data_IF_680259044435
#
_entry.id   IF_680259044435
#
_cell.length_a   1.000
_cell.length_b   1.000
_cell.length_c   1.000
_cell.angle_alpha   90.00
_cell.angle_beta   90.00
_cell.angle_gamma   90.00
#
_symmetry.space_group_name_H-M   'P 1'
#
loop_
_entity.id
_entity.type
_entity.pdbx_description
1 polymer ?
#
# COMPACT_ATOMS: atom_id res chain seq x y z
N UNK A 1 22.57 -8.22 11.42
CA UNK A 1 22.87 -7.30 10.05
C UNK A 1 21.18 -6.49 10.29
N UNK A 2 21.36 -5.46 9.71
CA UNK A 2 20.40 -4.07 10.05
C UNK A 2 19.69 -4.47 8.97
N UNK A 3 18.45 -4.00 8.84
CA UNK A 3 17.94 -3.86 7.73
C UNK A 3 18.64 -3.35 6.27
N UNK A 4 19.23 -2.35 6.30
CA UNK A 4 20.13 -1.32 5.48
C UNK A 4 20.94 -2.31 4.49
N UNK A 5 22.03 -3.22 5.47
CA UNK A 5 22.97 -4.17 5.21
C UNK A 5 22.16 -5.39 4.74
N UNK A 6 20.93 -5.36 4.93
CA UNK A 6 20.31 -6.93 3.96
C UNK A 6 20.17 -6.19 2.58
N UNK A 7 19.34 -4.91 2.89
CA UNK A 7 19.16 -4.29 1.37
C UNK A 7 20.53 -4.66 0.14
N UNK A 8 21.67 -3.78 0.77
CA UNK A 8 22.73 -3.63 0.38
C UNK A 8 22.80 -4.57 -0.43
N UNK A 9 23.36 -5.88 0.75
CA UNK A 9 23.00 -6.92 0.01
C UNK A 9 22.37 -8.22 -1.28
N UNK A 10 21.45 -7.42 -1.03
CA UNK A 10 20.05 -8.09 -1.76
C UNK A 10 20.21 -7.34 -2.98
N UNK A 11 20.56 -5.96 -3.13
CA UNK A 11 20.46 -5.11 -4.38
C UNK A 11 21.60 -5.33 -4.76
N UNK A 12 22.90 -4.71 -4.17
CA UNK A 12 24.26 -4.87 -4.96
C UNK A 12 24.74 -6.55 -5.58
N UNK A 13 24.69 -7.31 -4.16
CA UNK A 13 25.42 -8.27 -4.67
C UNK A 13 24.63 -9.40 -5.47
N UNK A 14 23.39 -9.49 -4.82
CA UNK A 14 22.48 -10.36 -5.28
C UNK A 14 21.86 -10.38 -6.91
N UNK A 15 20.83 -9.01 -6.55
CA UNK A 15 20.22 -8.69 -7.97
C UNK A 15 21.06 -7.63 -8.62
N UNK A 16 22.32 -7.38 -8.57
CA UNK A 16 23.22 -6.49 -9.44
C UNK A 16 22.37 -5.48 -9.98
N UNK A 17 21.48 -4.74 -9.04
CA UNK A 17 20.52 -3.50 -9.90
C UNK A 17 21.49 -2.61 -10.04
N UNK A 18 22.71 -2.11 -10.36
CA UNK A 18 23.46 -0.75 -10.77
C UNK A 18 23.60 -1.48 -12.34
N UNK A 19 23.43 -2.59 -12.59
CA UNK A 19 23.34 -2.90 -14.33
C UNK A 19 22.51 -2.83 -14.70
N UNK A 20 21.31 -2.64 -13.85
CA UNK A 20 20.04 -1.65 -15.12
C UNK A 20 20.55 -0.39 -15.03
N UNK A 21 21.17 0.10 -14.46
CA UNK A 21 21.70 1.71 -15.24
C UNK A 21 22.71 1.93 -16.58
N UNK A 22 22.75 0.37 -17.24
CA UNK A 22 23.17 0.46 -18.52
C UNK A 22 21.81 0.26 -19.43
N UNK A 23 20.47 0.45 -19.11
CA UNK A 23 19.30 0.68 -20.16
C UNK A 23 18.86 2.29 -20.09
N UNK A 24 18.63 2.67 -21.42
CA UNK A 24 18.42 3.87 -21.37
C UNK A 24 17.70 4.77 -20.75
N UNK A 25 16.40 4.08 -19.89
CA UNK A 25 15.49 4.78 -18.77
C UNK A 25 16.60 5.06 -17.71
N UNK A 26 17.86 4.35 -17.19
CA UNK A 26 18.12 4.22 -16.07
C UNK A 26 19.38 4.93 -15.73
N UNK A 27 20.15 5.20 -17.27
CA UNK A 27 21.43 5.82 -17.64
C UNK A 27 22.07 7.02 -16.79
N UNK A 28 20.85 7.71 -16.64
CA UNK A 28 21.41 9.07 -15.57
C UNK A 28 21.50 8.83 -13.62
N UNK A 29 21.70 7.44 -13.42
CA UNK A 29 21.37 6.83 -12.01
C UNK A 29 22.72 5.89 -12.22
N UNK A 30 23.54 6.00 -11.14
CA UNK A 30 24.58 5.23 -10.07
C UNK A 30 24.29 4.21 -8.80
N UNK A 31 25.13 3.78 -8.85
CA UNK A 31 24.77 2.74 -7.31
C UNK A 31 24.32 3.94 -5.79
N UNK A 32 25.75 5.67 -6.24
CA UNK A 32 25.74 6.60 -5.40
C UNK A 32 24.36 7.16 -5.30
N UNK A 33 23.82 7.10 -6.43
CA UNK A 33 22.05 7.94 -6.65
C UNK A 33 21.28 6.97 -5.73
N UNK A 34 21.22 5.60 -5.92
CA UNK A 34 20.74 4.39 -5.21
C UNK A 34 20.73 4.37 -3.89
N UNK A 35 21.85 4.66 -3.55
CA UNK A 35 22.69 5.00 -1.81
C UNK A 35 22.18 6.19 -1.27
N UNK A 36 21.79 7.27 -1.93
CA UNK A 36 21.44 8.61 -1.60
C UNK A 36 19.64 8.56 -0.99
N UNK A 37 19.18 7.72 -2.04
CA UNK A 37 17.70 7.58 -2.01
C UNK A 37 17.40 7.08 -0.94
N UNK A 38 18.12 5.85 -0.64
CA UNK A 38 18.08 4.43 0.25
C UNK A 38 18.60 5.20 2.03
N UNK A 39 19.67 6.24 1.96
CA UNK A 39 19.79 6.99 3.14
C UNK A 39 18.60 7.75 3.18
N UNK A 40 18.20 8.91 2.33
CA UNK A 40 17.03 9.78 2.37
C UNK A 40 15.66 8.71 2.93
N UNK A 41 15.40 7.96 2.52
CA UNK A 41 14.18 7.34 2.93
C UNK A 41 14.22 6.94 4.65
N UNK A 42 15.29 6.14 4.47
CA UNK A 42 15.69 5.65 6.25
C UNK A 42 15.67 6.08 6.96
N UNK A 43 16.39 7.61 7.21
CA UNK A 43 16.00 9.10 7.45
C UNK A 43 15.02 9.38 7.81
N UNK A 44 14.43 9.36 6.86
CA UNK A 44 12.50 10.17 6.56
C UNK A 44 11.52 9.16 7.57
N UNK A 45 12.04 7.65 7.46
CA UNK A 45 11.43 6.53 8.15
C UNK A 45 11.36 6.59 9.44
N UNK A 46 12.97 6.81 10.09
CA UNK A 46 13.35 6.96 11.27
C UNK A 46 12.99 7.97 12.12
N UNK A 47 13.19 9.25 11.88
CA UNK A 47 12.49 10.28 12.45
C UNK A 47 11.31 10.81 11.73
N UNK A 48 10.32 10.73 11.06
CA UNK A 48 8.86 10.62 10.91
C UNK A 48 8.08 9.73 10.95
N UNK A 49 8.45 8.34 10.76
CA UNK A 49 7.28 7.22 10.74
C UNK A 49 7.85 6.44 12.65
N UNK A 50 8.98 5.78 12.43
CA UNK A 50 9.20 4.93 13.79
C UNK A 50 8.50 5.28 15.21
N UNK A 51 9.24 6.86 15.76
CA UNK A 51 8.97 7.60 16.70
C UNK A 51 7.30 7.26 17.34
N UNK A 52 6.49 7.37 16.25
CA UNK A 52 4.94 7.40 16.03
C UNK A 52 3.98 6.20 15.84
N UNK A 53 4.35 4.94 15.53
CA UNK A 53 4.28 3.86 15.10
C UNK A 53 3.28 3.11 16.14
N UNK A 54 3.67 3.50 17.90
CA UNK A 54 2.47 3.39 19.07
C UNK A 54 1.55 4.11 19.11
N UNK A 55 1.88 5.52 18.62
CA UNK A 55 1.32 6.50 18.81
C UNK A 55 0.08 6.29 17.71
N UNK A 56 -0.02 6.26 16.33
CA UNK A 56 -1.14 6.15 15.77
C UNK A 56 -2.09 4.83 15.64
N UNK A 57 -1.22 3.45 16.62
CA UNK A 57 -2.04 2.32 17.10
C UNK A 57 -3.07 2.68 18.00
N UNK A 58 -2.39 3.87 18.73
CA UNK A 58 -3.55 3.66 20.20
C UNK A 58 -4.58 4.63 19.64
N UNK A 59 -4.27 5.89 18.97
CA UNK A 59 -4.95 6.91 18.57
C UNK A 59 -5.88 6.32 17.49
N UNK A 60 -6.53 5.88 17.47
CA UNK A 60 -7.35 5.38 16.12
C UNK A 60 -7.76 6.48 15.66
N UNK A 61 -8.02 6.51 14.47
CA UNK A 61 -8.88 7.55 13.89
C UNK A 61 -10.17 7.98 14.16
N UNK A 62 -10.66 8.91 14.17
CA UNK A 62 -11.89 9.48 14.53
C UNK A 62 -13.11 9.88 13.52
N UNK A 63 -14.01 9.62 14.00
CA UNK A 63 -15.45 10.05 13.20
C UNK A 63 -16.42 10.88 14.60
N UNK A 64 -16.63 12.06 13.51
CA UNK A 64 -17.74 12.68 14.47
C UNK A 64 -18.78 13.15 13.78
N UNK A 65 -19.31 12.34 12.71
CA UNK A 65 -20.26 12.32 11.93
C UNK A 65 -20.20 13.31 11.03
N UNK A 66 -19.01 14.28 10.76
CA UNK A 66 -18.99 15.17 9.77
C UNK A 66 -17.21 15.03 9.43
N UNK A 67 -16.44 14.75 9.93
CA UNK A 67 -14.98 14.96 10.23
C UNK A 67 -14.12 13.46 10.38
N UNK A 68 -13.35 13.16 10.03
CA UNK A 68 -12.37 12.33 10.42
C UNK A 68 -11.28 12.91 11.07
N UNK A 69 -10.86 12.73 11.90
CA UNK A 69 -9.50 13.28 12.85
C UNK A 69 -8.26 12.10 12.89
N UNK A 70 -7.19 12.18 13.09
CA UNK A 70 -6.07 11.80 12.55
C UNK A 70 -5.20 12.35 13.62
N UNK A 71 -4.30 11.49 14.27
CA UNK A 71 -2.65 12.40 14.70
C UNK A 71 -1.94 13.34 14.01
N UNK A 72 -1.60 14.39 14.51
CA UNK A 72 -0.73 15.44 13.57
C UNK A 72 0.39 14.99 12.77
N UNK A 73 0.97 13.55 13.87
CA UNK A 73 2.46 12.78 13.48
C UNK A 73 1.98 12.00 12.18
N UNK A 74 0.48 11.65 11.48
CA UNK A 74 0.30 10.74 10.24
C UNK A 74 0.39 11.93 9.14
N UNK A 75 -0.16 13.36 9.42
CA UNK A 75 -0.23 14.96 8.83
C UNK A 75 1.72 14.66 8.31
N UNK A 76 2.72 14.87 9.39
CA UNK A 76 3.98 15.23 8.91
C UNK A 76 4.22 14.11 8.47
N UNK A 77 4.09 13.09 8.38
CA UNK A 77 4.98 11.96 7.81
C UNK A 77 4.78 11.62 6.45
N UNK A 78 3.27 11.88 6.17
CA UNK A 78 2.55 11.76 5.21
C UNK A 78 2.94 12.72 4.26
N UNK A 79 3.57 14.40 4.26
CA UNK A 79 4.17 15.13 4.13
C UNK A 79 5.37 14.90 3.78
N UNK A 80 6.21 14.62 4.26
CA UNK A 80 7.70 14.28 4.43
C UNK A 80 7.89 12.99 3.74
N UNK A 81 6.77 12.19 3.55
CA UNK A 81 6.96 11.31 1.92
C UNK A 81 6.95 11.79 0.74
N UNK A 82 5.78 12.86 0.68
CA UNK A 82 5.09 13.60 -0.50
C UNK A 82 6.69 14.15 -0.83
N UNK A 83 7.17 15.04 0.13
CA UNK A 83 8.17 15.74 -0.46
C UNK A 83 9.80 15.06 -0.74
N UNK A 84 10.16 14.36 -0.63
CA UNK A 84 10.58 13.32 -0.82
C UNK A 84 10.72 12.74 -2.04
N UNK A 85 9.18 12.87 -3.36
CA UNK A 85 9.50 12.87 -4.16
C UNK A 85 9.11 10.92 -4.47
N UNK A 86 9.27 9.97 -3.66
CA UNK A 86 8.35 9.32 -3.57
C UNK A 86 7.55 8.47 -4.05
N UNK A 87 6.24 9.32 -4.50
CA UNK A 87 5.07 9.40 -4.96
C UNK A 87 5.53 9.19 -6.44
N UNK A 88 6.00 9.88 -6.86
CA UNK A 88 6.62 9.50 -8.24
C UNK A 88 8.06 8.90 -8.89
N UNK A 89 8.15 8.62 -7.71
CA UNK A 89 10.02 7.81 -7.78
C UNK A 89 10.18 7.39 -9.19
N UNK A 90 9.51 5.89 -9.64
CA UNK A 90 9.50 5.67 -10.90
C UNK A 90 8.82 6.21 -12.25
N UNK A 91 8.33 7.50 -12.21
CA UNK A 91 7.72 8.03 -13.21
C UNK A 91 8.91 8.88 -14.16
N UNK A 92 8.39 9.35 -15.29
CA UNK A 92 9.12 10.14 -16.23
C UNK A 92 9.57 11.46 -15.45
N UNK A 93 10.70 12.00 -16.01
CA UNK A 93 11.30 12.79 -15.32
C UNK A 93 10.60 14.23 -15.79
N UNK A 94 9.53 14.36 -16.92
CA UNK A 94 8.87 15.52 -17.70
C UNK A 94 7.25 15.38 -16.70
N UNK A 95 6.98 14.67 -15.78
CA UNK A 95 6.11 14.74 -15.42
C UNK A 95 6.28 14.73 -13.68
N UNK A 96 7.43 15.35 -13.26
CA UNK A 96 8.28 14.95 -12.03
C UNK A 96 8.83 13.75 -11.17
N UNK A 97 8.83 12.49 -11.85
CA UNK A 97 9.07 11.66 -11.49
C UNK A 97 11.07 11.68 -11.30
N UNK A 98 11.60 10.46 -11.01
CA UNK A 98 13.18 10.23 -10.93
C UNK A 98 13.49 9.15 -11.67
N UNK A 99 12.78 8.64 -12.43
CA UNK A 99 13.01 7.67 -13.68
C UNK A 99 13.57 6.59 -12.89
N UNK A 100 13.52 6.26 -11.32
CA UNK A 100 13.90 5.72 -10.58
C UNK A 100 13.61 3.65 -10.52
N UNK A 101 14.75 2.72 -10.85
CA UNK A 101 14.31 1.59 -10.83
C UNK A 101 13.52 1.43 -9.73
N UNK A 102 11.91 0.27 -10.36
CA UNK A 102 10.89 -0.26 -8.87
C UNK A 102 11.34 -1.18 -8.30
N UNK A 103 12.81 -1.85 -8.30
CA UNK A 103 13.77 -2.31 -7.57
C UNK A 103 14.44 -1.53 -6.37
N UNK A 104 14.53 -0.33 -6.58
CA UNK A 104 15.33 0.63 -5.54
C UNK A 104 14.21 1.45 -4.90
N UNK A 105 12.93 1.77 -5.61
CA UNK A 105 11.70 2.39 -5.11
C UNK A 105 10.92 1.18 -3.49
N UNK A 106 10.71 0.29 -4.38
CA UNK A 106 10.56 -1.14 -3.52
C UNK A 106 11.55 -1.06 -2.06
N UNK A 107 13.11 -1.31 -2.71
CA UNK A 107 13.79 -1.29 -1.25
C UNK A 107 13.82 -0.13 -0.38
N UNK A 108 13.62 1.29 -1.05
CA UNK A 108 13.22 2.52 -0.21
C UNK A 108 12.24 2.39 0.49
N UNK A 109 10.90 1.96 0.28
CA UNK A 109 9.37 1.62 0.99
C UNK A 109 9.81 0.38 1.87
N UNK A 110 10.79 -0.01 1.87
CA UNK A 110 11.25 -1.21 2.97
C UNK A 110 11.07 -0.41 4.25
N UNK A 111 12.09 0.67 4.60
CA UNK A 111 11.86 1.38 5.72
C UNK A 111 10.85 2.52 6.35
N UNK A 112 10.32 2.65 5.27
CA UNK A 112 8.88 2.98 5.71
C UNK A 112 8.01 1.80 6.45
N UNK A 113 7.71 0.95 5.89
CA UNK A 113 7.30 -0.36 6.16
C UNK A 113 7.34 -0.95 7.66
N UNK A 114 8.76 -0.83 7.67
CA UNK A 114 9.76 -1.56 9.10
C UNK A 114 9.49 -0.38 10.21
N UNK A 115 9.27 0.61 9.76
CA UNK A 115 9.32 1.74 11.25
C UNK A 115 7.67 1.88 10.83
N UNK A 116 6.90 1.70 10.43
CA UNK A 116 5.30 1.78 10.83
C UNK A 116 4.38 1.61 9.17
N UNK A 117 3.58 0.54 9.21
CA UNK A 117 2.67 0.20 8.62
C UNK A 117 1.67 1.42 8.80
N UNK A 118 1.20 1.30 9.75
CA UNK A 118 -0.16 2.00 10.32
C UNK A 118 -0.10 3.63 9.37
N UNK A 119 1.28 3.97 9.66
CA UNK A 119 1.31 5.32 8.90
C UNK A 119 0.77 5.46 7.66
N UNK A 120 1.52 4.32 6.67
CA UNK A 120 0.96 3.68 5.10
C UNK A 120 2.09 5.19 4.54
N UNK A 121 2.14 4.73 3.26
CA UNK A 121 3.62 5.15 2.64
C UNK A 121 3.15 5.15 0.84
N UNK A 122 1.50 5.78 1.05
CA UNK A 122 0.85 6.52 -0.47
C UNK A 122 0.68 5.29 -1.55
N UNK A 123 0.98 3.84 -0.61
CA UNK A 123 0.74 3.01 -1.89
C UNK A 123 -0.88 2.52 -2.75
N UNK A 124 -1.57 3.13 -2.22
CA UNK A 124 -2.87 3.56 -3.01
C UNK A 124 -2.92 4.71 -4.16
N UNK A 125 -2.37 5.61 -3.81
CA UNK A 125 -2.06 6.50 -4.05
C UNK A 125 -1.26 6.53 -5.20
N UNK A 126 0.00 6.09 -5.48
CA UNK A 126 0.80 5.56 -6.40
C UNK A 126 -0.06 4.83 -7.24
N UNK A 127 -0.61 3.39 -6.97
CA UNK A 127 -1.46 2.37 -8.12
C UNK A 127 -2.59 3.15 -8.58
N UNK A 128 -3.42 3.77 -8.11
CA UNK A 128 -4.24 4.77 -8.76
C UNK A 128 -3.76 5.82 -9.80
N UNK A 129 -2.62 6.55 -9.52
CA UNK A 129 -1.80 6.94 -10.41
C UNK A 129 -1.50 6.34 -11.58
N UNK A 130 -0.67 5.14 -11.36
CA UNK A 130 -0.19 4.59 -12.39
C UNK A 130 -0.94 3.63 -13.05
N UNK A 131 -2.36 3.23 -12.88
CA UNK A 131 -3.65 2.84 -13.55
C UNK A 131 -3.85 3.91 -14.36
N UNK A 132 -3.88 4.94 -13.90
CA UNK A 132 -4.59 6.05 -14.92
C UNK A 132 -3.57 6.30 -16.07
N UNK A 133 -2.34 6.52 -15.31
CA UNK A 133 -0.83 6.31 -16.81
C UNK A 133 -1.72 5.64 -17.71
N UNK A 134 -1.96 4.08 -17.21
CA UNK A 134 -2.02 2.97 -17.88
C UNK A 134 -2.88 2.89 -18.93
N UNK A 135 -4.21 3.49 -18.49
CA UNK A 135 -5.98 3.03 -19.18
C UNK A 135 -6.83 4.67 -19.12
N UNK A 136 -6.25 5.60 -18.66
CA UNK A 136 -6.79 7.23 -18.39
C UNK A 136 -6.57 8.08 -20.04
N UNK A 137 -7.19 8.49 -19.84
CA UNK A 137 -7.01 9.77 -21.50
C UNK A 137 -5.97 10.59 -20.93
N UNK A 138 -5.41 11.34 -22.06
CA UNK A 138 -4.35 12.23 -21.96
C UNK A 138 -5.17 13.20 -20.47
N UNK A 139 -6.16 13.78 -20.53
CA UNK A 139 -6.58 15.01 -19.71
C UNK A 139 -7.10 14.08 -18.51
N UNK A 140 -7.36 12.70 -18.13
CA UNK A 140 -7.42 12.16 -17.03
C UNK A 140 -6.05 12.05 -16.43
N UNK A 141 -4.80 11.43 -16.81
CA UNK A 141 -3.34 11.91 -16.46
C UNK A 141 -2.93 13.18 -16.21
N UNK A 142 -3.38 13.81 -16.62
CA UNK A 142 -3.07 15.73 -16.39
C UNK A 142 -3.77 15.88 -15.34
N UNK A 143 -4.51 15.54 -15.09
CA UNK A 143 -5.89 15.98 -13.86
C UNK A 143 -5.88 15.52 -12.75
N UNK A 144 -5.65 14.04 -12.78
CA UNK A 144 -5.57 13.06 -11.51
C UNK A 144 -4.70 12.27 -11.29
N UNK A 145 -3.62 12.20 -12.04
CA UNK A 145 -2.70 10.93 -11.90
C UNK A 145 -1.43 11.98 -11.59
N UNK A 146 -0.89 13.26 -11.90
CA UNK A 146 0.13 14.09 -11.53
C UNK A 146 -0.12 14.88 -10.34
N UNK A 147 -1.23 14.99 -9.72
CA UNK A 147 -1.95 15.27 -8.42
C UNK A 147 -1.08 14.64 -7.50
N UNK A 148 -1.49 13.04 -8.06
CA UNK A 148 -1.85 12.13 -7.17
C UNK A 148 -0.03 12.05 -6.93
N UNK A 149 1.04 12.33 -8.48
CA UNK A 149 2.09 12.28 -7.81
C UNK A 149 3.19 13.19 -6.86
N UNK A 150 2.01 14.50 -6.98
CA UNK A 150 3.00 15.88 -6.26
C UNK A 150 2.06 15.66 -4.93
N UNK A 151 1.34 14.76 -4.63
CA UNK A 151 0.92 14.43 -3.31
C UNK A 151 -0.46 15.48 -2.60
N UNK A 152 -0.75 16.49 -3.90
CA UNK A 152 -2.06 16.97 -3.90
C UNK A 152 -2.98 16.34 -2.85
N UNK A 153 -3.51 15.21 -4.02
CA UNK A 153 -4.36 14.47 -3.95
C UNK A 153 -4.09 12.89 -3.35
N UNK A 154 -5.02 12.30 -2.84
CA UNK A 154 -4.88 11.48 -2.65
C UNK A 154 -5.53 9.90 -3.25
N UNK A 155 -5.19 8.66 -3.50
CA UNK A 155 -6.17 7.83 -4.03
C UNK A 155 -6.62 6.55 -3.25
N UNK A 156 -8.04 5.73 -3.93
CA UNK A 156 -8.27 4.78 -3.24
C UNK A 156 -8.73 3.81 -4.25
N UNK A 157 -8.66 2.62 -3.77
CA UNK A 157 -9.57 1.19 -4.44
C UNK A 157 -10.54 1.27 -3.90
N UNK A 158 -12.00 1.14 -5.07
CA UNK A 158 -13.16 1.06 -4.33
C UNK A 158 -14.00 -0.39 -4.98
N UNK A 159 -13.37 -1.14 -5.02
CA UNK A 159 -14.20 -3.06 -5.04
C UNK A 159 -15.36 -3.52 -4.25
N UNK A 160 -14.67 -4.00 -3.17
CA UNK A 160 -15.95 -4.47 -2.31
C UNK A 160 -17.29 -3.80 -2.13
N UNK A 161 -17.99 -4.73 -1.90
CA UNK A 161 -19.24 -4.05 -1.49
C UNK A 161 -19.93 -4.98 -0.14
N UNK A 162 -20.85 -4.64 0.94
CA UNK A 162 -21.42 -5.37 1.90
C UNK A 162 -21.32 -7.07 1.62
N UNK A 163 -21.97 -7.03 0.41
CA UNK A 163 -22.66 -8.51 -0.32
C UNK A 163 -21.71 -9.25 -0.81
N UNK A 164 -20.19 -8.27 -1.53
CA UNK A 164 -19.67 -8.79 -2.74
C UNK A 164 -17.87 -8.61 -1.87
N UNK A 165 -17.26 -9.39 -2.03
CA UNK A 165 -16.12 -9.38 -1.70
C UNK A 165 -15.14 -10.27 -2.78
N UNK A 166 -14.58 -11.00 -2.42
CA UNK A 166 -13.91 -12.42 -3.16
C UNK A 166 -14.76 -12.41 -4.46
N UNK A 167 -16.21 -12.49 -4.68
CA UNK A 167 -16.62 -12.65 -5.83
C UNK A 167 -17.14 -10.70 -6.46
N UNK A 168 -15.95 -10.73 -7.36
CA UNK A 168 -16.84 -8.76 -7.30
C UNK A 168 -17.62 -8.95 -8.85
N UNK A 169 -18.02 -10.08 -9.32
CA UNK A 169 -19.52 -10.38 -10.26
C UNK A 169 -20.54 -9.71 -9.51
N UNK A 170 -20.76 -9.95 -7.93
CA UNK A 170 -21.97 -9.85 -7.56
C UNK A 170 -22.25 -8.35 -6.99
N UNK A 171 -20.95 -7.24 -7.37
CA UNK A 171 -21.32 -5.78 -7.44
C UNK A 171 -22.56 -5.33 -7.62
N UNK A 172 -23.39 -4.38 -7.22
CA UNK A 172 -24.23 -3.37 -7.73
C UNK A 172 -24.30 -2.56 -7.60
N UNK A 173 -23.50 -1.56 -7.51
CA UNK A 173 -22.88 0.14 -7.67
C UNK A 173 -23.19 0.10 -9.16
N UNK A 174 -24.09 0.41 -9.63
CA UNK A 174 -24.71 1.67 -10.42
C UNK A 174 -24.23 2.75 -11.23
N UNK A 175 -23.75 2.66 -11.96
CA UNK A 175 -23.57 4.22 -12.71
C UNK A 175 -24.39 4.35 -14.02
N UNK A 176 -24.45 5.29 -13.74
CA UNK A 176 -26.32 6.13 -15.25
C UNK A 176 -25.12 7.10 -15.91
N UNK A 177 -25.51 7.45 -16.79
CA UNK A 177 -25.22 8.81 -18.13
C UNK A 177 -25.69 10.15 -17.45
N UNK A 178 -24.69 10.84 -16.76
CA UNK A 178 -25.40 12.40 -16.89
C UNK A 178 -25.42 13.04 -17.91
N UNK A 179 -26.65 12.86 -18.02
CA UNK A 179 -27.39 13.49 -19.35
C UNK A 179 -26.78 13.35 -20.88
N UNK A 180 -27.53 13.80 -21.69
CA UNK A 180 -27.64 13.54 -23.25
C UNK A 180 -26.04 13.43 -24.04
N UNK A 181 -25.54 14.50 -23.31
CA UNK A 181 -23.97 15.08 -23.29
C UNK A 181 -23.20 14.47 -22.37
N UNK A 182 -22.98 13.23 -21.90
CA UNK A 182 -22.24 12.64 -20.48
C UNK A 182 -20.56 12.47 -21.47
N UNK A 183 -20.72 11.77 -22.80
CA UNK A 183 -19.54 11.59 -23.31
C UNK A 183 -18.93 12.29 -24.26
N UNK A 184 -19.24 13.79 -23.59
CA UNK A 184 -17.97 14.47 -23.99
C UNK A 184 -17.79 15.79 -23.40
N UNK A 185 -17.94 15.13 -21.99
CA UNK A 185 -16.99 15.44 -20.48
C UNK A 185 -15.81 15.81 -21.07
N UNK A 186 -15.17 16.71 -20.54
CA UNK A 186 -13.40 17.28 -20.92
C UNK A 186 -12.66 16.06 -20.06
N UNK A 187 -13.32 15.78 -18.58
CA UNK A 187 -12.54 14.92 -17.93
C UNK A 187 -13.31 12.92 -18.41
N UNK A 188 -13.95 12.87 -18.99
CA UNK A 188 -14.05 11.98 -19.52
C UNK A 188 -15.48 11.32 -19.63
N UNK A 189 -16.29 10.42 -20.05
CA UNK A 189 -17.77 9.96 -20.20
C UNK A 189 -18.41 10.31 -18.45
N UNK A 190 -19.34 10.99 -18.75
CA UNK A 190 -19.58 11.36 -17.02
C UNK A 190 -21.10 10.50 -16.85
N UNK A 191 -20.75 10.49 -15.65
CA UNK A 191 -21.86 9.63 -14.79
C UNK A 191 -22.13 9.60 -13.76
N UNK A 192 -23.39 9.23 -13.10
CA UNK A 192 -24.19 9.32 -11.68
C UNK A 192 -23.67 7.37 -11.09
N UNK A 193 -22.79 7.48 -9.78
CA UNK A 193 -23.23 6.78 -9.34
C UNK A 193 -23.61 6.17 -8.45
N UNK A 194 -24.71 5.24 -7.84
CA UNK A 194 -24.98 5.27 -6.59
C UNK A 194 -25.12 3.19 -6.11
N UNK A 195 -24.49 3.22 -4.76
CA UNK A 195 -23.91 2.62 -4.08
C UNK A 195 -23.06 2.15 -2.90
N UNK A 196 -23.19 1.58 -2.47
CA UNK A 196 -21.92 1.28 -1.02
C UNK A 196 -20.30 0.82 -1.44
N UNK A 197 -19.82 1.17 -0.98
CA UNK A 197 -18.30 0.67 -0.45
C UNK A 197 -18.28 0.35 0.50
N UNK A 198 -17.71 -0.89 0.70
CA UNK A 198 -17.02 -1.29 2.59
C UNK A 198 -15.62 -1.47 2.27
N UNK A 199 -14.91 -1.62 3.15
CA UNK A 199 -13.64 -1.72 3.37
C UNK A 199 -12.91 -1.14 2.75
N UNK A 200 -12.81 0.23 2.49
CA UNK A 200 -12.01 0.93 1.69
C UNK A 200 -11.50 1.58 2.25
N UNK A 201 -9.69 1.63 2.42
CA UNK A 201 -8.69 1.83 3.19
C UNK A 201 -8.51 3.17 2.60
N UNK A 202 -8.21 4.51 3.39
CA UNK A 202 -7.91 5.80 3.14
C UNK A 202 -9.05 6.29 2.32
N UNK A 203 -10.40 5.92 2.70
CA UNK A 203 -11.22 6.59 1.76
C UNK A 203 -11.75 7.95 2.57
N UNK A 204 -11.62 8.29 3.44
CA UNK A 204 -12.07 9.78 4.32
C UNK A 204 -10.79 9.91 5.18
N UNK A 205 -10.19 11.18 4.97
CA UNK A 205 -9.03 11.76 5.76
C UNK A 205 -8.92 13.53 4.74
N UNK A 206 -8.23 14.12 5.66
CA UNK A 206 -8.30 15.67 5.31
C UNK A 206 -6.62 15.86 5.45
N UNK A 207 -5.78 14.49 4.36
CA UNK A 207 -4.26 14.09 4.74
C UNK A 207 -4.28 15.21 3.42
N UNK A 208 -4.66 15.59 2.55
CA UNK A 208 -5.01 15.98 1.41
C UNK A 208 -6.04 16.67 1.01
N UNK A 209 -5.82 17.38 -0.29
CA UNK A 209 -6.76 18.79 -0.40
C UNK A 209 -8.32 17.78 -1.09
N UNK A 210 -7.69 16.48 -1.68
CA UNK A 210 -8.42 15.80 -2.42
C UNK A 210 -8.45 14.36 -1.94
N UNK A 211 -9.42 13.65 -2.55
CA UNK A 211 -9.36 12.25 -2.63
C UNK A 211 -10.02 11.27 -3.99
N UNK A 212 -9.54 10.85 -4.55
CA UNK A 212 -9.58 10.11 -5.66
C UNK A 212 -9.86 8.25 -5.57
N UNK A 213 -11.30 8.34 -6.00
CA UNK A 213 -11.72 7.11 -6.01
C UNK A 213 -11.86 6.39 -6.63
N UNK A 214 -11.16 5.66 -7.26
CA UNK A 214 -10.94 4.67 -8.55
C UNK A 214 -12.71 3.43 -8.01
N UNK A 215 -13.39 3.78 -8.68
CA UNK A 215 -15.04 3.07 -8.14
C UNK A 215 -15.27 1.60 -9.81
N UNK A 216 -15.42 0.76 -9.21
CA UNK A 216 -16.41 -0.31 -9.65
C UNK A 216 -17.28 -0.06 -9.83
N UNK A 217 -18.15 -0.12 -11.16
CA UNK A 217 -19.45 0.19 -11.21
C UNK A 217 -19.97 -0.48 -11.94
N UNK A 218 -21.59 -1.18 -12.33
CA UNK A 218 -21.84 -1.32 -13.30
C UNK A 218 -22.77 -0.27 -14.35
N UNK A 219 -22.78 -0.48 -15.45
CA UNK A 219 -23.64 0.50 -16.21
C UNK A 219 -24.73 -0.34 -16.41
N UNK A 220 -26.07 -0.18 -16.37
CA UNK A 220 -27.03 -0.67 -16.70
C UNK A 220 -27.44 -0.72 -18.56
N UNK A 221 -27.74 -1.69 -18.96
CA UNK A 221 -28.34 -1.95 -19.92
C UNK A 221 -29.83 -1.22 -20.41
N UNK A 222 -30.27 -1.27 -22.11
CA UNK A 222 -31.19 -0.45 -22.17
C UNK A 222 -33.06 -0.69 -21.80
N UNK A 223 -32.42 -1.43 -20.69
CA UNK A 223 -33.62 -1.88 -20.12
C UNK A 223 -33.38 -1.78 -18.75
N UNK A 224 -32.29 -1.24 -18.22
CA UNK A 224 -32.05 -0.57 -16.65
C UNK A 224 -31.50 -1.58 -16.05
N UNK A 225 -31.29 -3.19 -16.14
CA UNK A 225 -31.02 -4.17 -15.81
C UNK A 225 -29.49 -4.05 -15.73
N UNK A 226 -28.45 -4.89 -14.63
CA UNK A 226 -27.12 -4.68 -14.43
C UNK A 226 -27.00 -5.84 -15.12
N UNK A 227 -25.70 -5.78 -16.53
CA UNK A 227 -25.34 -6.48 -16.78
C UNK A 227 -24.23 -7.75 -15.75
N UNK A 228 -24.71 -9.26 -15.81
CA UNK A 228 -24.49 -10.01 -15.20
C UNK A 228 -22.62 -10.44 -14.84
N UNK A 229 -22.12 -10.50 -13.97
CA UNK A 229 -20.81 -11.16 -14.47
C UNK A 229 -20.09 -10.11 -14.18
N UNK A 230 -18.17 -10.27 -14.35
CA UNK A 230 -17.04 -9.37 -14.58
C UNK A 230 -17.46 -8.55 -15.58
N UNK A 231 -17.44 -8.59 -17.04
CA UNK A 231 -18.07 -8.07 -18.07
C UNK A 231 -18.64 -6.93 -17.62
N UNK A 232 -19.97 -6.75 -16.72
CA UNK A 232 -20.56 -5.55 -16.63
C UNK A 232 -19.48 -4.59 -16.13
N UNK A 233 -18.64 -5.10 -14.94
CA UNK A 233 -17.50 -3.72 -14.38
C UNK A 233 -17.08 -2.97 -15.30
N UNK A 234 -17.63 -1.87 -15.17
CA UNK A 234 -16.27 -0.65 -15.79
C UNK A 234 -15.75 -0.02 -14.28
N UNK A 235 -15.12 1.02 -14.66
CA UNK A 235 -14.22 1.73 -13.70
C UNK A 235 -14.62 3.15 -14.03
N UNK A 236 -14.59 3.81 -12.65
CA UNK A 236 -14.67 5.58 -12.64
C UNK A 236 -13.62 5.77 -11.41
N UNK A 237 -13.21 7.38 -12.31
CA UNK A 237 -12.72 8.27 -11.31
C UNK A 237 -13.66 9.01 -10.75
N UNK A 238 -14.27 9.22 -9.17
CA UNK A 238 -14.97 9.54 -8.38
C UNK A 238 -14.54 10.68 -7.38
N UNK A 239 -14.21 11.77 -7.59
CA UNK A 239 -13.52 12.83 -6.75
C UNK A 239 -14.71 13.03 -5.46
N UNK A 240 -13.72 13.09 -4.30
CA UNK A 240 -14.11 13.56 -3.17
C UNK A 240 -15.07 15.04 -3.36
N UNK A 241 -14.27 15.85 -3.96
CA UNK A 241 -14.16 17.03 -4.28
C UNK A 241 -14.72 17.50 -5.46
N UNK A 242 -15.44 18.39 -6.33
CA UNK A 242 -15.84 18.05 -7.30
C UNK A 242 -14.39 18.95 -8.34
N UNK A 243 -14.16 18.35 -9.30
CA UNK A 243 -13.15 18.98 -10.44
C UNK A 243 -14.00 19.52 -11.27
N UNK A 244 -13.54 20.78 -11.90
CA UNK A 244 -14.68 21.60 -12.70
C UNK A 244 -13.70 21.36 -14.38
N UNK A 245 -13.76 21.94 -15.37
CA UNK A 245 -13.15 21.49 -16.71
C UNK A 245 -11.94 21.47 -17.01
N UNK A 246 -11.35 22.65 -16.37
CA UNK A 246 -10.49 23.17 -16.42
C UNK A 246 -8.95 22.27 -15.26
N UNK A 247 -9.84 21.20 -14.39
CA UNK A 247 -9.06 20.72 -13.28
C UNK A 247 -9.02 21.32 -12.61
N UNK A 248 -9.33 22.05 -11.68
CA UNK A 248 -8.94 23.18 -10.54
C UNK A 248 -10.54 22.67 -9.64
N UNK A 249 -10.30 21.93 -8.84
CA UNK A 249 -11.63 22.29 -7.33
C UNK A 249 -12.57 23.04 -7.83
N UNK A 250 -13.83 22.50 -8.27
CA UNK A 250 -14.98 23.69 -7.83
C UNK A 250 -15.35 24.33 -6.18
N UNK A 251 -14.51 23.90 -5.32
CA UNK A 251 -15.05 24.00 -3.78
C UNK A 251 -16.24 23.31 -3.47
N UNK A 252 -17.13 22.47 -4.69
CA UNK A 252 -18.08 21.77 -3.49
C UNK A 252 -17.85 20.35 -3.44
N UNK A 253 -18.34 19.55 -2.49
CA UNK A 253 -18.47 18.01 -2.48
C UNK A 253 -19.49 17.44 -3.38
N UNK A 254 -18.36 16.25 -3.46
CA UNK A 254 -19.36 15.39 -4.64
C UNK A 254 -20.31 14.31 -3.74
N UNK A 255 -21.19 13.91 -3.96
CA UNK A 255 -22.02 12.91 -3.05
C UNK A 255 -21.38 11.57 -3.01
N UNK A 256 -20.10 11.74 -2.62
CA UNK A 256 -20.07 10.80 -1.40
C UNK A 256 -19.62 10.68 -0.36
N UNK A 257 -20.24 10.61 0.75
CA UNK A 257 -20.92 10.55 1.98
C UNK A 257 -19.66 8.97 3.45
N UNK A 258 -18.70 9.40 4.33
CA UNK A 258 -18.51 8.42 4.79
C UNK A 258 -19.82 7.62 5.57
N UNK A 259 -20.40 6.46 5.61
CA UNK A 259 -20.99 5.82 6.85
C UNK A 259 -20.69 5.86 8.41
N UNK A 260 -19.46 5.11 7.52
CA UNK A 260 -18.92 4.93 9.05
C UNK A 260 -17.35 4.28 8.97
N UNK A 261 -16.74 4.52 10.32
CA UNK A 261 -14.91 3.43 9.79
C UNK A 261 -15.28 2.07 10.48
N UNK A 262 -14.81 1.48 9.87
CA UNK A 262 -14.35 -0.26 10.67
C UNK A 262 -13.23 0.05 11.54
N UNK A 263 -13.38 -0.38 12.75
CA UNK A 263 -12.34 -0.66 13.68
C UNK A 263 -11.72 -2.30 13.71
N UNK A 264 -10.35 -2.03 12.74
CA UNK A 264 -9.41 -2.88 12.41
C UNK A 264 -8.99 -3.70 14.06
N UNK A 265 -8.29 -5.15 13.37
CA UNK A 265 -7.95 -5.85 14.33
C UNK A 265 -5.63 -4.86 14.57
N UNK A 266 -5.66 -4.57 13.24
CA UNK A 266 -4.20 -4.18 13.33
C UNK A 266 -4.36 -3.03 12.58
N UNK A 267 -3.06 -2.84 11.86
CA UNK A 267 -3.00 -1.11 10.75
C UNK A 267 -3.78 -0.61 10.93
N UNK A 268 -4.08 -0.02 12.47
CA UNK A 268 -4.97 1.08 13.32
C UNK A 268 -5.03 2.64 12.92
N UNK A 269 -3.95 2.88 12.90
CA UNK A 269 -3.52 4.49 11.64
C UNK A 269 -4.07 4.69 11.06
N UNK A 270 -4.20 3.67 9.72
CA UNK A 270 -4.84 4.22 8.22
C UNK A 270 -6.40 3.47 8.51
N UNK A 271 -7.18 4.98 8.26
CA UNK A 271 -8.87 4.85 8.16
C UNK A 271 -9.31 3.36 7.37
N UNK A 272 -10.25 2.76 7.86
CA UNK A 272 -11.05 1.80 6.91
C UNK A 272 -12.15 2.16 6.72
N UNK A 273 -13.11 2.65 5.84
CA UNK A 273 -14.14 2.89 5.57
C UNK A 273 -15.13 2.14 4.76
N UNK A 274 -16.93 2.65 5.37
CA UNK A 274 -17.81 2.86 4.45
C UNK A 274 -18.12 3.49 3.91
N UNK A 275 -18.26 3.56 2.53
CA UNK A 275 -18.57 4.78 1.79
C UNK A 275 -20.10 4.76 1.28
N UNK A 276 -20.84 5.63 1.22
CA UNK A 276 -22.11 5.57 0.50
C UNK A 276 -21.97 6.66 -0.99
N UNK A 277 -22.08 6.17 -1.67
CA UNK A 277 -22.11 6.97 -3.05
C UNK A 277 -23.72 7.26 -3.89
N UNK A 278 -23.60 8.73 -3.72
CA UNK A 278 -24.61 8.66 -4.58
C UNK A 278 -26.18 8.91 -3.76
N UNK A 279 -26.18 9.08 -2.46
CA UNK A 279 -27.48 8.99 -1.38
C UNK A 279 -27.99 10.36 -1.21
N UNK A 280 -27.38 11.54 -1.73
CA UNK A 280 -28.19 12.63 -2.21
C UNK A 280 -27.67 13.65 -0.57
N UNK A 281 -26.13 13.03 0.00
CA UNK A 281 -25.76 14.38 1.11
C UNK A 281 -25.28 15.28 0.53
N UNK A 282 -24.84 14.91 -0.35
CA UNK A 282 -24.29 16.16 -0.71
C UNK A 282 -25.06 16.08 -2.40
N UNK A 283 -25.86 16.41 -3.17
CA UNK A 283 -26.56 16.79 -3.92
C UNK A 283 -25.92 17.51 -4.72
N UNK A 284 -26.10 17.12 -6.34
CA UNK A 284 -24.73 17.47 -7.06
C UNK A 284 -25.78 18.57 -8.58
N UNK A 285 -25.51 19.87 -8.25
CA UNK A 285 -26.28 20.23 -9.62
C UNK A 285 -28.13 19.94 -9.00
N UNK A 286 -28.37 19.72 -7.38
CA UNK A 286 -29.81 19.47 -7.05
C UNK A 286 -29.87 18.06 -7.26
N UNK A 287 -29.49 17.12 -7.64
CA UNK A 287 -29.45 15.97 -7.96
C UNK A 287 -28.90 14.63 -7.15
N UNK A 288 -29.46 13.89 -6.13
CA UNK A 288 -28.11 12.81 -5.85
C UNK A 288 -27.75 12.07 -7.09
N UNK A 289 -26.71 11.64 -6.43
CA UNK A 289 -25.60 10.64 -7.58
C UNK A 289 -24.41 11.12 -7.43
N UNK A 290 -23.52 10.55 -7.22
CA UNK A 290 -21.40 10.35 -7.09
C UNK A 290 -21.37 10.59 -8.98
N UNK A 291 -20.93 11.96 -8.61
CA UNK A 291 -20.67 12.42 -10.37
C UNK A 291 -19.10 11.03 -10.56
N UNK A 292 -18.63 10.54 -11.85
CA UNK A 292 -18.00 10.31 -11.74
C UNK A 292 -17.98 10.09 -12.87
N UNK A 293 -16.38 10.23 -13.52
CA UNK A 293 -15.71 10.05 -14.88
C UNK A 293 -15.48 8.38 -15.35
N UNK A 294 -15.75 7.86 -16.43
CA UNK A 294 -15.07 6.39 -16.96
C UNK A 294 -14.12 6.69 -17.49
N UNK A 295 -13.03 5.70 -16.96
CA UNK A 295 -11.86 5.02 -17.28
C UNK A 295 -12.06 3.82 -18.54
N UNK A 296 -11.68 3.69 -19.22
CA UNK A 296 -10.99 2.97 -20.56
C UNK A 296 -12.42 2.60 -20.91
N UNK A 297 -13.07 0.99 -21.67
CA UNK A 297 -13.91 1.08 -22.12
C UNK A 297 -15.38 0.24 -20.98
N UNK A 298 -16.18 0.67 -21.54
CA UNK A 298 -17.41 0.14 -21.17
C UNK A 298 -17.17 -2.05 -20.76
N UNK A 299 -17.26 -2.30 -19.53
CA UNK A 299 -17.05 -3.89 -19.38
C UNK A 299 -15.81 -4.22 -18.73
N UNK A 300 -14.49 -3.13 -18.63
CA UNK A 300 -13.04 -3.56 -18.94
C UNK A 300 -12.61 -2.86 -17.40
N UNK A 301 -13.81 -2.79 -16.36
CA UNK A 301 -13.21 -2.04 -15.59
C UNK A 301 -12.20 -2.66 -14.58
N UNK A 302 -12.94 -4.45 -14.43
CA UNK A 302 -11.95 -5.05 -13.79
C UNK A 302 -10.91 -5.63 -14.17
N UNK A 303 -10.50 -5.49 -15.79
CA UNK A 303 -9.13 -5.80 -16.11
C UNK A 303 -8.36 -4.28 -15.95
N UNK A 304 -8.47 -2.75 -15.96
CA UNK A 304 -8.00 -2.26 -15.72
C UNK A 304 -7.25 -2.16 -14.35
N UNK A 305 -8.15 -2.59 -13.58
CA UNK A 305 -8.51 -2.55 -12.11
C UNK A 305 -6.99 -3.36 -11.39
N UNK A 306 -7.11 -4.54 -12.63
CA UNK A 306 -5.33 -5.34 -12.16
C UNK A 306 -4.10 -5.15 -12.36
N UNK A 307 -3.98 -3.80 -12.90
CA UNK A 307 -2.89 -3.02 -12.91
C UNK A 307 -2.24 -2.35 -11.72
N UNK A 308 -3.08 -1.95 -11.09
CA UNK A 308 -2.89 -1.53 -9.51
C UNK A 308 -2.79 -2.77 -8.56
N UNK A 309 -3.87 -3.79 -8.88
CA UNK A 309 -3.82 -4.91 -8.19
C UNK A 309 -2.63 -5.48 -7.72
N UNK A 310 -1.63 -5.65 -9.20
CA UNK A 310 -0.49 -6.80 -8.81
C UNK A 310 0.27 -5.20 -8.18
N UNK A 311 0.37 -4.21 -8.33
CA UNK A 311 1.39 -3.36 -7.44
C UNK A 311 1.17 -3.70 -5.90
N UNK A 312 -0.04 -3.23 -5.56
CA UNK A 312 -0.50 -3.54 -4.50
C UNK A 312 0.04 -4.58 -3.66
N UNK A 313 -0.17 -6.04 -4.65
CA UNK A 313 0.37 -7.53 -3.89
C UNK A 313 1.79 -7.36 -3.22
N UNK A 314 2.58 -6.91 -4.33
CA UNK A 314 4.20 -6.65 -4.25
C UNK A 314 4.46 -5.78 -3.30
N UNK A 315 3.71 -4.88 -2.62
CA UNK A 315 3.78 -3.56 -1.65
C UNK A 315 2.96 -4.11 -0.28
N UNK A 316 1.93 -5.09 -0.36
CA UNK A 316 1.13 -5.49 1.10
C UNK A 316 2.48 -7.13 1.39
N UNK A 317 2.80 -7.67 0.77
CA UNK A 317 3.71 -8.33 0.77
C UNK A 317 4.85 -7.79 1.55
N UNK A 318 5.34 -6.72 0.90
CA UNK A 318 6.75 -6.20 1.43
C UNK A 318 6.64 -5.31 2.81
N UNK A 319 5.32 -4.96 3.11
CA UNK A 319 4.52 -4.46 4.53
C UNK A 319 4.39 -5.65 5.51
N UNK A 320 3.81 -6.89 5.12
CA UNK A 320 4.38 -8.22 6.23
C UNK A 320 5.63 -8.42 6.22
N UNK A 321 6.36 -8.31 5.37
CA UNK A 321 7.57 -8.65 5.48
C UNK A 321 8.65 -8.40 6.49
N UNK A 322 8.45 -6.47 6.74
CA UNK A 322 8.87 -5.72 7.47
C UNK A 322 8.43 -5.24 8.87
N UNK A 323 7.12 -6.04 8.95
CA UNK A 323 6.59 -6.18 10.00
C UNK A 323 7.55 -8.03 10.73
N UNK A 324 7.75 -8.60 9.87
CA UNK A 324 8.36 -10.06 10.60
C UNK A 324 9.46 -9.75 10.73
N UNK A 325 10.34 -8.74 10.29
CA UNK A 325 11.27 -8.53 10.78
C UNK A 325 11.42 -7.14 11.83
N UNK A 326 10.50 -6.56 12.09
CA UNK A 326 10.53 -5.59 13.31
C UNK A 326 10.02 -6.41 14.01
N UNK A 327 9.37 -7.78 14.00
CA UNK A 327 8.94 -8.45 15.01
C UNK A 327 10.18 -9.43 15.80
N UNK A 328 11.20 -9.51 14.77
CA UNK A 328 12.46 -10.12 14.68
C UNK A 328 13.60 -9.46 15.06
N UNK A 329 13.44 -7.87 14.87
CA UNK A 329 14.63 -7.14 15.81
C UNK A 329 14.52 -6.79 17.41
N UNK A 330 13.03 -6.74 17.38
CA UNK A 330 13.03 -6.61 18.91
C UNK A 330 13.20 -7.77 19.72
N UNK A 331 12.53 -9.06 19.17
CA UNK A 331 13.11 -9.91 19.88
C UNK A 331 14.59 -10.45 19.95
N UNK A 332 15.53 -9.94 19.16
CA UNK A 332 17.03 -10.12 19.33
C UNK A 332 17.41 -9.44 20.24
N UNK A 333 17.15 -8.11 20.12
CA UNK A 333 17.47 -7.19 21.30
C UNK A 333 16.70 -7.95 22.67
N UNK A 334 15.67 -8.14 22.71
CA UNK A 334 14.90 -8.99 24.32
C UNK A 334 16.25 -9.96 24.67
N UNK A 335 16.38 -10.99 23.69
CA UNK A 335 17.12 -12.06 23.90
C UNK A 335 18.21 -11.74 24.24
N UNK A 336 19.04 -10.86 23.89
CA UNK A 336 20.30 -10.64 24.45
C UNK A 336 20.36 -10.03 25.69
N UNK A 337 19.19 -9.01 26.09
CA UNK A 337 19.35 -8.54 27.37
C UNK A 337 18.84 -9.15 28.84
N UNK A 338 17.98 -10.39 28.19
CA UNK A 338 16.47 -10.85 29.28
C UNK A 338 17.57 -11.95 29.80
N UNK A 339 18.15 -11.80 31.15
CA UNK A 339 18.90 -13.02 31.74
C UNK A 339 17.41 -14.62 32.47
N UNK A 340 17.83 -15.12 31.24
CA UNK A 340 16.58 -16.75 32.22
C UNK A 340 17.47 -17.99 32.23
N UNK A 341 17.28 -18.93 33.25
CA UNK A 341 17.77 -20.08 32.94
C UNK A 341 19.38 -20.28 33.20
N UNK A 342 19.64 -21.61 33.02
CA UNK A 342 21.15 -21.78 32.70
C UNK A 342 21.38 -22.58 31.62
N UNK A 343 22.52 -22.77 31.16
CA UNK A 343 22.90 -23.96 30.01
C UNK A 343 22.74 -25.32 30.87
N UNK A 344 22.25 -26.38 29.95
CA UNK A 344 22.48 -28.12 30.20
C UNK A 344 24.00 -27.98 30.40
N UNK A 345 23.85 -28.59 31.37
CA UNK A 345 25.23 -29.04 31.18
C UNK A 345 25.39 -30.92 31.05
N UNK A 346 26.90 -31.05 30.94
CA UNK A 346 26.77 -32.80 31.03
C UNK A 346 26.09 -33.47 32.23
N UNK A 347 25.83 -32.77 33.21
CA UNK A 347 25.79 -33.19 34.98
C UNK A 347 24.11 -32.61 34.86
N UNK A 348 23.30 -32.08 33.80
CA UNK A 348 22.26 -31.26 34.08
C UNK A 348 22.83 -29.72 34.15
N UNK A 349 21.87 -28.73 34.64
CA UNK A 349 21.39 -27.59 35.32
C UNK A 349 21.96 -27.25 36.50
N UNK A 350 23.21 -26.52 36.41
CA UNK A 350 23.96 -26.26 37.52
C UNK A 350 23.21 -25.05 38.61
N UNK A 351 22.31 -25.21 39.49
CA UNK A 351 21.50 -24.03 40.40
C UNK A 351 22.29 -22.92 40.86
N UNK A 352 23.89 -23.47 41.18
CA UNK A 352 24.47 -22.06 41.80
C UNK A 352 24.97 -21.22 40.61
N UNK A 353 25.35 -21.87 39.37
CA UNK A 353 25.80 -21.43 37.87
C UNK A 353 24.72 -19.92 38.07
N UNK A 354 24.99 -18.61 37.51
CA UNK A 354 24.71 -17.48 36.88
C UNK A 354 23.22 -17.78 36.03
N UNK A 355 22.39 -16.73 35.41
CA UNK A 355 21.55 -16.97 34.51
C UNK A 355 22.19 -16.50 33.40
N UNK A 356 21.80 -17.15 32.26
CA UNK A 356 22.25 -16.74 30.84
C UNK A 356 21.14 -15.38 30.23
N UNK A 357 21.66 -14.38 28.94
CA UNK A 357 20.90 -14.42 28.30
C UNK A 357 19.77 -15.70 27.52
N UNK A 358 19.04 -15.45 27.28
CA UNK A 358 17.71 -16.22 26.57
C UNK A 358 18.36 -16.97 25.24
N UNK A 359 18.57 -15.67 24.79
CA UNK A 359 19.53 -16.43 23.15
C UNK A 359 20.45 -16.92 23.71
N UNK A 360 21.05 -17.59 24.56
CA UNK A 360 21.49 -18.89 24.52
C UNK A 360 21.14 -20.18 24.45
N UNK A 361 19.96 -20.26 24.67
CA UNK A 361 19.10 -20.99 24.40
C UNK A 361 18.73 -22.15 23.59
N UNK A 362 18.74 -22.57 23.15
CA UNK A 362 18.54 -23.59 21.86
C UNK A 362 17.47 -23.28 20.79
N UNK A 363 16.78 -23.54 22.13
CA UNK A 363 15.31 -23.43 20.93
C UNK A 363 14.83 -21.76 21.18
N UNK A 364 15.71 -20.63 21.71
CA UNK A 364 15.08 -19.16 21.53
C UNK A 364 15.94 -19.02 20.10
N UNK A 365 17.51 -19.88 20.42
CA UNK A 365 17.99 -19.69 18.79
C UNK A 365 17.37 -20.44 17.85
N UNK A 366 16.49 -21.02 17.61
CA UNK A 366 15.86 -21.87 16.59
C UNK A 366 14.18 -20.77 16.08
N UNK A 367 14.12 -19.98 17.08
CA UNK A 367 12.99 -18.88 17.09
C UNK A 367 13.29 -18.18 16.07
N UNK A 368 14.19 -17.68 16.51
CA UNK A 368 14.85 -16.45 16.16
C UNK A 368 15.66 -16.62 14.38
N UNK A 369 16.12 -17.57 14.78
CA UNK A 369 16.40 -18.00 13.29
C UNK A 369 15.58 -18.70 12.06
N UNK A 370 14.31 -19.27 12.60
CA UNK A 370 12.79 -18.88 11.84
C UNK A 370 12.74 -17.57 11.55
N UNK A 371 12.32 -16.37 12.54
CA UNK A 371 12.47 -15.47 11.95
C UNK A 371 12.65 -15.00 11.44
N UNK A 372 14.21 -14.43 11.29
CA UNK A 372 15.15 -13.97 10.36
C UNK A 372 14.71 -14.74 8.86
N UNK A 373 14.82 -16.17 8.64
CA UNK A 373 14.63 -16.87 7.43
C UNK A 373 13.30 -16.54 7.07
N UNK A 374 11.98 -16.35 7.47
CA UNK A 374 11.12 -16.06 6.74
C UNK A 374 11.27 -14.38 6.40
N UNK A 375 11.42 -13.50 7.24
CA UNK A 375 11.13 -12.13 7.25
C UNK A 375 12.61 -11.47 6.13
N UNK A 376 13.97 -12.02 6.20
CA UNK A 376 14.66 -11.78 4.77
C UNK A 376 14.14 -13.01 3.39
N UNK A 377 14.13 -13.77 3.82
CA UNK A 377 13.71 -14.47 2.40
C UNK A 377 12.12 -13.84 1.60
N UNK A 378 10.89 -13.87 2.62
CA UNK A 378 10.33 -12.71 1.84
C UNK A 378 10.29 -11.72 1.69
N UNK A 379 11.43 -10.80 1.92
CA UNK A 379 12.08 -9.35 1.33
C UNK A 379 13.03 -9.93 0.10
N UNK A 380 13.45 -10.94 -0.13
CA UNK A 380 14.16 -11.39 -1.15
C UNK A 380 13.40 -11.73 -2.35
N UNK A 381 12.40 -12.66 -1.69
CA UNK A 381 11.00 -12.63 -3.25
C UNK A 381 10.76 -11.82 -3.75
N UNK A 382 10.77 -10.37 -2.64
CA UNK A 382 9.50 -9.15 -3.00
C UNK A 382 10.82 -8.43 -3.85
N UNK A 383 11.88 -8.27 -3.75
CA UNK A 383 12.73 -7.29 -4.60
C UNK A 383 13.08 -8.29 -5.61
N UNK A 384 13.07 -9.31 -5.58
CA UNK A 384 13.06 -10.23 -6.79
C UNK A 384 11.91 -9.95 -7.79
N UNK A 385 10.60 -10.00 -7.46
CA UNK A 385 9.81 -9.58 -8.26
C UNK A 385 9.58 -8.11 -8.52
N UNK A 386 10.15 -7.18 -7.52
CA UNK A 386 10.17 -5.63 -7.97
C UNK A 386 10.85 -5.61 -9.21
N UNK A 387 12.16 -6.62 -9.40
CA UNK A 387 13.04 -6.68 -10.29
C UNK A 387 12.75 -6.89 -11.72
N UNK A 388 11.46 -7.98 -11.56
CA UNK A 388 10.88 -8.62 -12.57
C UNK A 388 10.31 -7.47 -13.36
N UNK A 389 9.29 -6.71 -12.79
CA UNK A 389 8.69 -5.59 -12.81
C UNK A 389 9.83 -4.13 -13.88
N UNK A 390 10.94 -4.36 -13.37
CA UNK A 390 11.91 -3.25 -14.17
C UNK A 390 12.13 -4.35 -15.49
N UNK A 391 12.32 -5.40 -15.12
CA UNK A 391 12.65 -5.95 -16.61
C UNK A 391 11.98 -6.35 -18.03
N UNK A 392 10.35 -6.32 -17.10
CA UNK A 392 8.76 -6.20 -17.92
C UNK A 392 9.13 -4.37 -18.95
N UNK A 393 9.50 -3.73 -18.40
CA UNK A 393 9.49 -2.51 -18.38
C UNK A 393 10.63 -2.32 -19.48
N UNK A 394 11.57 -2.66 -19.03
CA UNK A 394 13.28 -2.06 -20.22
C UNK A 394 14.12 -2.87 -21.04
N UNK A 395 13.83 -4.29 -20.20
CA UNK A 395 14.48 -5.68 -20.17
C UNK A 395 14.28 -5.41 -22.20
N UNK A 396 15.28 -6.66 -22.95
CA UNK A 396 14.73 -7.45 -24.19
C UNK A 396 13.56 -7.68 -24.56
N UNK A 397 12.47 -7.73 -25.27
CA UNK A 397 11.73 -8.49 -26.23
C UNK A 397 11.67 -10.09 -25.37
N UNK A 398 12.45 -10.40 -25.45
CA UNK A 398 12.83 -12.08 -24.73
C UNK A 398 13.18 -11.94 -22.87
N UNK A 399 13.44 -11.12 -22.68
CA UNK A 399 13.28 -10.59 -21.19
C UNK A 399 12.28 -9.95 -20.42
N UNK A 400 11.84 -9.20 -21.32
CA UNK A 400 9.97 -8.87 -21.01
C UNK A 400 8.83 -9.92 -20.85
N UNK A 401 8.92 -10.71 -22.06
CA UNK A 401 7.98 -12.11 -22.20
C UNK A 401 9.05 -12.95 -21.13
N UNK A 402 9.62 -13.18 -20.63
CA UNK A 402 10.11 -14.18 -20.08
C UNK A 402 9.63 -13.48 -18.11
N UNK A 403 10.03 -12.66 -18.04
CA UNK A 403 9.91 -11.49 -16.68
C UNK A 403 8.33 -11.67 -16.70
N UNK A 404 7.52 -10.99 -17.48
CA UNK A 404 6.49 -11.01 -17.05
C UNK A 404 5.30 -12.58 -16.31
N UNK A 405 5.91 -13.43 -17.60
CA UNK A 405 5.14 -14.90 -17.21
C UNK A 405 5.64 -15.23 -15.99
N UNK A 406 7.15 -15.10 -15.66
CA UNK A 406 7.29 -15.33 -14.03
C UNK A 406 6.28 -14.51 -13.09
N UNK A 407 6.50 -13.12 -12.83
CA UNK A 407 5.99 -11.75 -12.23
C UNK A 407 3.96 -12.52 -11.93
N UNK A 408 3.72 -12.89 -13.06
CA UNK A 408 1.86 -13.70 -13.06
C UNK A 408 2.17 -14.74 -11.95
N UNK A 409 3.03 -15.63 -11.97
CA UNK A 409 3.10 -16.78 -11.30
C UNK A 409 3.28 -16.63 -10.04
N UNK A 410 4.34 -15.44 -9.64
CA UNK A 410 4.80 -15.12 -8.53
C UNK A 410 4.10 -14.11 -7.37
N UNK A 411 3.42 -13.34 -8.30
CA UNK A 411 2.83 -12.04 -7.78
C UNK A 411 1.61 -12.62 -6.46
N UNK A 412 1.37 -13.58 -6.72
CA UNK A 412 -0.01 -14.03 -6.09
C UNK A 412 0.76 -15.12 -4.55
N UNK A 413 2.09 -15.55 -5.00
CA UNK A 413 2.78 -16.12 -3.59
C UNK A 413 3.89 -14.74 -2.94
N UNK A 414 3.89 -13.89 -3.80
CA UNK A 414 4.78 -12.89 -3.37
C UNK A 414 3.85 -11.80 -1.74
N UNK A 415 2.53 -11.94 -2.35
CA UNK A 415 1.25 -11.65 -0.86
C UNK A 415 1.22 -12.48 -0.50
N UNK A 416 0.96 -13.87 -0.75
CA UNK A 416 0.28 -14.70 0.59
C UNK A 416 1.61 -15.27 1.58
N UNK A 417 2.53 -16.10 0.47
CA UNK A 417 3.50 -16.35 1.83
C UNK A 417 4.07 -15.14 2.91
N UNK A 418 4.48 -14.17 2.23
CA UNK A 418 4.87 -13.44 3.17
C UNK A 418 3.91 -12.81 4.43
N UNK A 419 2.67 -13.00 4.09
CA UNK A 419 1.50 -11.97 4.67
C UNK A 419 1.42 -13.82 6.07
N UNK A 420 1.20 -15.09 5.75
CA UNK A 420 1.30 -15.79 6.52
C UNK A 420 2.49 -16.46 7.75
N UNK A 421 3.32 -16.06 6.91
CA UNK A 421 4.73 -16.60 7.38
C UNK A 421 5.44 -15.56 8.20
N UNK A 422 5.26 -14.04 7.91
CA UNK A 422 5.80 -13.28 8.65
C UNK A 422 4.85 -12.92 10.28
N UNK A 423 3.82 -13.10 10.28
CA UNK A 423 2.50 -13.37 11.05
C UNK A 423 3.41 -14.57 11.63
N UNK A 424 3.55 -15.69 11.35
CA UNK A 424 4.20 -16.61 12.01
C UNK A 424 5.71 -16.08 12.93
N UNK A 425 6.32 -15.56 12.07
CA UNK A 425 7.25 -15.05 12.64
C UNK A 425 6.84 -13.83 14.16
N UNK A 426 6.05 -13.17 13.68
CA UNK A 426 5.42 -12.34 15.09
C UNK A 426 5.10 -12.81 15.85
N UNK A 427 4.37 -14.49 15.75
CA UNK A 427 3.98 -15.37 17.26
C UNK A 427 4.89 -15.93 17.56
N UNK A 428 5.88 -16.07 16.95
CA UNK A 428 7.50 -16.30 17.50
C UNK A 428 7.94 -15.07 18.61
N UNK A 429 8.17 -13.88 17.81
CA UNK A 429 8.38 -13.15 18.46
C UNK A 429 7.75 -12.89 19.96
N UNK A 430 6.08 -12.77 20.37
CA UNK A 430 5.28 -13.24 21.61
C UNK A 430 6.20 -14.22 22.33
N UNK A 431 6.09 -15.50 21.48
CA UNK A 431 7.56 -16.09 22.72
C UNK A 431 8.20 -16.10 23.26
N UNK A 432 8.98 -15.45 22.03
CA UNK A 432 10.18 -15.33 22.57
C UNK A 432 10.27 -13.99 24.16
N UNK A 433 9.33 -13.29 24.37
CA UNK A 433 9.00 -12.24 24.82
C UNK A 433 8.18 -12.76 25.97
N UNK A 434 7.93 -13.93 26.12
CA UNK A 434 6.88 -14.50 27.29
C UNK A 434 6.11 -13.80 27.70
N UNK A 435 5.88 -13.97 29.16
CA UNK A 435 4.40 -12.97 29.65
C UNK A 435 4.67 -11.59 29.31
N UNK A 436 5.83 -10.75 28.64
CA UNK A 436 5.43 -9.33 28.24
C UNK A 436 5.38 -9.62 26.64
N UNK A 437 5.60 -10.44 25.84
CA UNK A 437 5.19 -10.41 24.89
C UNK A 437 3.82 -10.07 24.52
N UNK A 438 2.70 -10.20 25.59
CA UNK A 438 1.22 -10.48 25.66
C UNK A 438 0.70 -9.43 26.37
N UNK A 439 1.61 -8.53 26.88
CA UNK A 439 1.48 -7.01 27.04
C UNK A 439 1.48 -5.59 25.92
N UNK A 440 1.35 -4.83 26.40
CA UNK A 440 1.45 -3.37 25.41
C UNK A 440 2.59 -3.01 26.05
N UNK A 441 3.45 -3.27 26.63
CA UNK A 441 4.80 -2.59 27.23
C UNK A 441 5.63 -2.86 26.45
N UNK A 442 5.61 -4.04 25.09
CA UNK A 442 6.36 -4.18 23.83
C UNK A 442 5.70 -4.15 22.44
N UNK A 443 6.36 -4.17 21.74
CA UNK A 443 6.09 -3.70 20.31
C UNK A 443 5.49 -4.80 19.44
N UNK A 444 5.91 -6.03 19.62
CA UNK A 444 5.51 -7.41 19.69
C UNK A 444 3.93 -7.99 19.04
N UNK A 445 3.06 -6.94 20.30
CA UNK A 445 2.09 -7.43 20.43
C UNK A 445 1.40 -6.82 19.08
N UNK A 446 1.65 -5.53 18.89
CA UNK A 446 1.06 -4.51 17.71
C UNK A 446 1.68 -5.24 16.21
N UNK A 447 2.87 -5.65 16.00
CA UNK A 447 3.58 -6.20 14.97
C UNK A 447 2.76 -7.86 14.77
N UNK A 448 2.65 -8.53 15.82
CA UNK A 448 1.95 -9.64 15.28
C UNK A 448 0.26 -9.44 14.92
N UNK A 449 -0.21 -7.89 15.04
CA UNK A 449 -2.07 -7.95 14.97
C UNK A 449 -2.11 -6.83 13.70
#
# INVERSE_FOLDING_TARGET
>A
MGLRATLDFLLHDWLEVSALTQRPRFADHSRETFDAVLETCERIARDKFAPFNRLVDTQEPQFDGERVTLPQATQDAHDAYAESGMLAAAQDYDIGGMQLPYTVEAAANAFFSHASVSIGSGLLTVGNANLLMAHGTARQREVFASRAFSGEWSGTMCLSEPQAGSSLSDIVTRAEADGDDYETDPLGPRYRLRGNKMWISAGEHDLTENIVHLVLAKIPDAHGKLVPGVKGISLFIVPKKLVGPDGALTGARNDVALAGLNHKCGWRGTTNTLLNFGEGKFPVDGRAGAVGYRVGGVGEGLFAMFHMMNEARIGIGLAASMLGLAGYDASLDYARGRPQGRLLGAAGKDASAPQVPIIEHADVKRMLLAQKSYSEGALALLLYCAHLVDNTRTGTPEQQAAAKLLLEMLTPIAKSWPSEWCLEANSLAIQIHGGYGYTRDYPVEQYWR
#
